data_IF_312880578191
#
_entry.id   IF_312880578191
#
_cell.length_a   1.000
_cell.length_b   1.000
_cell.length_c   1.000
_cell.angle_alpha   90.00
_cell.angle_beta   90.00
_cell.angle_gamma   90.00
#
_symmetry.space_group_name_H-M   'P 1'
#
loop_
_entity.id
_entity.type
_entity.pdbx_description
1 polymer ?
#
# COMPACT_ATOMS: atom_id res chain seq x y z
N UNK A 1 -26.06 0.87 16.38
CA UNK A 1 -25.45 -0.16 15.19
C UNK A 1 -23.90 -0.46 15.06
N UNK A 2 -23.66 -1.69 15.04
CA UNK A 2 -22.01 -2.27 15.24
C UNK A 2 -21.45 -1.24 13.98
N UNK A 3 -20.37 -0.93 14.07
CA UNK A 3 -19.41 -0.51 13.33
C UNK A 3 -19.21 -1.29 11.99
N UNK A 4 -19.64 -0.40 10.90
CA UNK A 4 -19.32 -0.94 9.88
C UNK A 4 -17.77 -1.20 9.25
N UNK A 5 -17.16 -2.80 9.16
CA UNK A 5 -16.04 -2.85 8.87
C UNK A 5 -14.94 -2.20 8.22
N UNK A 6 -13.63 -2.05 8.67
CA UNK A 6 -13.05 -1.54 7.53
C UNK A 6 -12.87 -2.33 5.89
N UNK A 7 -12.34 -1.28 5.15
CA UNK A 7 -12.57 -2.06 3.64
C UNK A 7 -11.32 -1.33 2.97
N UNK A 8 -10.78 -2.39 2.34
CA UNK A 8 -9.85 -2.04 1.45
C UNK A 8 -10.31 -1.60 -0.04
N UNK A 9 -9.68 0.04 0.01
CA UNK A 9 -10.18 0.50 -1.36
C UNK A 9 -9.10 -0.03 -2.64
N UNK A 10 -8.00 0.23 -2.81
CA UNK A 10 -6.84 -0.07 -3.84
C UNK A 10 -5.19 -0.80 -3.64
N UNK A 11 -4.52 -0.49 -4.04
CA UNK A 11 -3.20 -2.15 -4.32
C UNK A 11 -2.76 -0.41 -3.75
N UNK A 12 -1.44 -0.32 -3.04
CA UNK A 12 -0.60 0.64 -2.45
C UNK A 12 0.80 0.01 -2.15
N UNK A 13 1.81 0.67 -2.36
CA UNK A 13 3.31 0.66 -2.35
C UNK A 13 3.82 1.03 -1.34
N UNK A 14 4.74 1.43 -0.74
CA UNK A 14 5.20 2.07 0.93
C UNK A 14 6.14 1.70 0.37
N UNK A 15 7.22 3.47 -0.63
CA UNK A 15 8.34 3.51 -0.72
C UNK A 15 9.01 3.73 0.38
N UNK A 16 9.71 3.31 1.38
CA UNK A 16 10.45 3.74 2.43
C UNK A 16 11.84 4.41 2.35
N UNK A 17 11.84 5.60 2.33
CA UNK A 17 12.71 6.91 1.64
C UNK A 17 13.34 7.92 2.74
N UNK A 18 12.82 7.39 4.00
CA UNK A 18 13.09 7.96 5.13
C UNK A 18 12.83 9.95 5.56
N UNK A 19 11.68 9.84 4.24
CA UNK A 19 11.02 11.59 4.47
C UNK A 19 9.32 11.31 5.13
N UNK A 20 9.24 12.62 5.88
CA UNK A 20 8.05 12.58 6.02
C UNK A 20 7.11 13.61 5.19
N UNK A 21 5.87 13.07 5.19
CA UNK A 21 4.80 13.64 3.84
C UNK A 21 3.62 14.05 4.55
N UNK A 22 3.31 14.89 4.62
CA UNK A 22 2.03 15.87 5.16
C UNK A 22 0.78 15.11 4.71
N UNK A 23 0.37 14.52 3.99
CA UNK A 23 -0.83 13.55 3.25
C UNK A 23 -0.65 12.52 2.78
N UNK A 24 -0.14 11.88 4.00
CA UNK A 24 0.44 9.76 3.72
C UNK A 24 -1.01 9.57 4.82
N UNK A 25 -0.77 8.06 4.41
CA UNK A 25 -1.86 7.22 5.75
C UNK A 25 -1.56 7.62 6.84
N UNK A 26 -2.76 7.67 7.86
CA UNK A 26 -2.87 7.53 9.38
C UNK A 26 -1.59 7.32 9.91
N UNK A 27 -0.92 5.79 9.83
CA UNK A 27 -0.37 5.10 10.33
C UNK A 27 0.93 4.94 9.69
N UNK A 28 1.30 6.05 8.84
CA UNK A 28 3.00 5.96 8.53
C UNK A 28 3.63 6.99 8.37
N UNK A 29 4.77 7.08 9.36
CA UNK A 29 5.61 8.12 9.98
C UNK A 29 6.04 8.87 8.80
N UNK A 30 7.00 7.81 7.95
CA UNK A 30 7.71 8.41 6.74
C UNK A 30 7.97 7.47 5.69
N UNK A 31 8.46 7.48 4.64
CA UNK A 31 8.00 7.30 3.36
C UNK A 31 7.16 7.64 2.49
N UNK A 32 6.47 7.38 1.61
CA UNK A 32 5.92 8.07 0.29
C UNK A 32 5.17 6.12 0.08
N UNK A 33 3.53 6.61 0.40
CA UNK A 33 3.03 5.30 -0.05
C UNK A 33 2.32 5.85 -1.27
N UNK A 34 2.20 5.17 -2.63
CA UNK A 34 1.52 5.39 -3.57
C UNK A 34 -0.08 4.52 -3.85
N UNK A 35 -0.92 5.00 -4.03
CA UNK A 35 -1.82 3.58 -4.59
C UNK A 35 -2.02 3.74 -6.23
N UNK A 36 -2.87 2.80 -6.17
CA UNK A 36 -2.89 2.70 -7.93
C UNK A 36 -4.29 1.59 -7.85
N UNK A 37 -4.75 1.29 -8.72
CA UNK A 37 -5.60 0.04 -8.93
C UNK A 37 -5.29 -0.96 -9.12
N UNK A 38 -4.13 -1.61 -9.48
CA UNK A 38 -3.41 -2.98 -9.19
C UNK A 38 -1.96 -2.51 -8.28
N UNK A 39 -1.46 -3.22 -8.23
CA UNK A 39 0.73 -3.07 -7.07
C UNK A 39 1.33 -2.73 -8.63
N UNK A 40 0.81 -2.86 -9.89
CA UNK A 40 1.71 -2.97 -10.61
C UNK A 40 1.40 -1.40 -11.64
N UNK A 41 0.42 -0.83 -11.06
CA UNK A 41 0.21 0.74 -11.95
C UNK A 41 0.85 1.76 -10.58
N UNK A 42 0.50 1.41 -9.15
CA UNK A 42 1.80 1.75 -8.39
C UNK A 42 2.97 2.07 -8.21
N UNK A 43 3.40 1.19 -8.59
CA UNK A 43 4.91 0.76 -9.23
C UNK A 43 5.42 1.33 -10.32
N UNK A 44 4.14 1.79 -11.45
CA UNK A 44 5.19 2.63 -12.61
C UNK A 44 4.75 3.57 -12.41
N UNK A 45 4.32 4.82 -11.28
CA UNK A 45 4.11 5.78 -10.76
C UNK A 45 5.10 6.04 -10.30
N UNK A 46 5.87 5.22 -9.30
CA UNK A 46 7.30 4.91 -8.69
C UNK A 46 8.45 5.05 -9.87
N UNK A 47 8.67 4.17 -10.65
CA UNK A 47 9.50 4.06 -11.50
C UNK A 47 9.31 5.35 -12.09
N UNK A 48 8.28 5.79 -13.03
CA UNK A 48 8.45 7.49 -13.15
C UNK A 48 8.89 8.31 -12.42
N UNK A 49 8.52 8.45 -10.65
CA UNK A 49 8.91 9.39 -9.55
C UNK A 49 10.19 9.48 -9.79
N UNK A 50 11.06 8.17 -10.16
CA UNK A 50 12.36 7.59 -9.30
C UNK A 50 13.51 8.20 -11.34
N UNK A 51 12.78 8.11 -12.03
CA UNK A 51 13.29 7.91 -13.50
C UNK A 51 13.87 9.82 -13.24
N UNK A 52 12.96 10.39 -12.85
CA UNK A 52 13.27 11.79 -12.63
C UNK A 52 14.09 12.69 -11.21
N UNK A 53 14.49 11.61 -10.75
CA UNK A 53 15.35 11.46 -9.31
C UNK A 53 16.80 11.58 -9.87
N UNK A 54 17.59 12.08 -9.73
CA UNK A 54 19.13 11.75 -10.46
C UNK A 54 19.69 10.59 -10.34
N UNK A 55 20.64 9.57 -10.95
CA UNK A 55 20.93 8.71 -10.87
C UNK A 55 22.00 8.29 -9.72
N UNK A 56 22.20 8.77 -8.74
CA UNK A 56 23.03 8.36 -7.87
C UNK A 56 22.80 8.35 -6.30
N UNK A 57 21.65 8.67 -5.85
CA UNK A 57 21.22 8.55 -4.42
C UNK A 57 20.20 6.95 -4.26
N UNK A 58 20.53 6.08 -4.85
CA UNK A 58 19.75 4.93 -4.98
C UNK A 58 20.39 3.65 -4.50
N UNK A 59 21.02 3.32 -3.82
CA UNK A 59 21.85 2.26 -3.13
C UNK A 59 22.13 1.74 -1.67
N UNK A 60 21.69 3.00 -1.23
CA UNK A 60 21.86 2.75 0.01
C UNK A 60 21.22 2.06 1.24
N UNK A 61 20.99 0.90 1.59
CA UNK A 61 20.29 -0.20 1.95
C UNK A 61 18.81 0.08 3.06
N UNK A 62 18.68 1.33 2.75
CA UNK A 62 17.83 1.79 3.03
C UNK A 62 16.67 2.15 2.70
N UNK A 63 16.63 2.13 1.23
CA UNK A 63 15.41 2.04 0.66
C UNK A 63 14.07 0.99 0.34
N UNK A 64 13.60 0.45 1.51
CA UNK A 64 12.46 -0.52 0.97
C UNK A 64 11.31 -0.63 0.64
N UNK A 65 10.31 -1.09 -0.60
CA UNK A 65 8.91 -1.06 -1.21
C UNK A 65 8.56 -2.33 -0.39
N UNK A 66 7.52 -2.37 0.11
CA UNK A 66 6.55 -2.48 0.44
C UNK A 66 5.10 -2.98 -0.22
N UNK A 67 4.49 -4.18 -0.46
CA UNK A 67 3.35 -3.97 -0.97
C UNK A 67 2.38 -4.18 -0.09
N UNK A 68 1.44 -3.41 -0.74
CA UNK A 68 0.36 -3.51 0.82
C UNK A 68 -1.53 -2.98 0.26
N UNK A 69 -2.36 -2.25 1.17
CA UNK A 69 -3.57 -1.34 0.48
C UNK A 69 -4.05 -0.85 1.42
N UNK A 70 -4.63 0.53 0.94
CA UNK A 70 -4.96 1.32 1.64
C UNK A 70 -6.26 1.06 1.82
N UNK A 71 -6.94 1.50 2.57
CA UNK A 71 -8.52 1.44 3.34
C UNK A 71 -9.00 2.85 3.29
N UNK A 72 -10.35 2.56 3.33
CA UNK A 72 -11.59 3.68 3.42
C UNK A 72 -11.30 4.38 4.82
N UNK A 73 -10.66 3.86 6.00
CA UNK A 73 -10.36 4.41 7.30
C UNK A 73 -9.04 5.31 6.84
N UNK A 74 -8.06 5.17 5.57
CA UNK A 74 -7.13 5.98 5.36
C UNK A 74 -5.60 5.71 5.84
N UNK A 75 -5.67 4.29 6.62
CA UNK A 75 -4.40 3.27 6.34
C UNK A 75 -3.92 2.40 5.65
N UNK A 76 -2.31 2.31 5.58
CA UNK A 76 -1.87 1.40 4.88
C UNK A 76 -1.62 0.21 6.32
N UNK A 77 -1.53 -0.56 4.84
CA UNK A 77 -2.16 -2.25 5.39
C UNK A 77 -0.87 -3.04 4.70
N UNK A 78 0.40 -3.98 5.44
CA UNK A 78 0.68 -4.95 4.60
C UNK A 78 -0.25 -5.73 4.03
N UNK A 79 -0.02 -6.63 2.78
CA UNK A 79 -0.69 -7.98 2.49
C UNK A 79 -1.01 -8.82 3.22
N UNK A 80 -0.88 -9.32 4.59
CA UNK A 80 -1.11 -10.14 5.07
C UNK A 80 -2.34 -9.61 6.54
N UNK A 81 -1.85 -8.50 7.02
CA UNK A 81 -2.88 -7.59 7.42
C UNK A 81 -4.31 -7.18 6.56
N UNK A 82 -4.15 -6.88 5.73
CA UNK A 82 -5.29 -6.76 4.73
C UNK A 82 -5.82 -7.91 4.17
N UNK A 83 -5.16 -8.88 4.13
CA UNK A 83 -6.09 -10.06 4.09
C UNK A 83 -7.24 -10.63 5.21
N UNK A 84 -7.28 -10.65 6.36
CA UNK A 84 -7.91 -9.94 7.24
C UNK A 84 -8.59 -9.31 7.57
N UNK A 85 -8.54 -7.88 6.63
CA UNK A 85 -9.70 -6.37 6.86
C UNK A 85 -10.65 -7.31 5.51
N UNK A 86 -10.43 -7.70 4.35
CA UNK A 86 -10.95 -7.96 2.94
C UNK A 86 -11.40 -9.32 3.65
N UNK A 87 -11.47 -10.32 4.28
CA UNK A 87 -12.22 -11.15 5.22
C UNK A 87 -12.65 -10.69 5.76
N UNK A 88 -13.19 -9.92 6.94
CA UNK A 88 -13.94 -9.12 7.91
C UNK A 88 -15.08 -8.36 6.92
N UNK A 89 -14.77 -8.26 5.39
CA UNK A 89 -15.43 -7.16 5.03
C UNK A 89 -16.00 -7.56 4.12
N UNK A 90 -15.90 -8.98 3.73
CA UNK A 90 -16.79 -9.66 3.12
C UNK A 90 -16.28 -9.25 1.63
N UNK A 91 -14.89 -8.52 1.18
CA UNK A 91 -14.22 -8.61 -0.10
C UNK A 91 -13.66 -9.77 -0.58
N UNK A 92 -13.50 -10.61 -0.02
CA UNK A 92 -13.08 -11.76 -0.45
C UNK A 92 -13.67 -13.16 0.35
N UNK A 93 -13.51 -14.28 -0.33
CA UNK A 93 -14.48 -15.42 0.49
C UNK A 93 -13.50 -16.80 0.67
N UNK A 94 -12.04 -16.71 0.24
CA UNK A 94 -11.40 -17.39 1.01
C UNK A 94 -9.99 -17.17 1.14
N UNK A 95 -9.20 -17.52 2.19
CA UNK A 95 -8.28 -17.08 3.45
C UNK A 95 -6.98 -17.46 2.54
N UNK A 96 -6.23 -16.96 1.70
CA UNK A 96 -5.14 -17.06 0.48
C UNK A 96 -3.63 -16.75 1.46
N UNK A 97 -3.88 -16.31 2.72
CA UNK A 97 -3.01 -16.18 3.57
C UNK A 97 -2.16 -14.63 3.39
N UNK A 98 -2.72 -14.41 2.28
CA UNK A 98 -1.86 -12.76 1.57
C UNK A 98 -2.53 -12.46 0.50
N UNK A 99 -3.27 -11.50 0.50
CA UNK A 99 -3.92 -10.57 -0.41
C UNK A 99 -3.06 -9.80 -1.53
N UNK A 100 -3.84 -10.96 -2.79
CA UNK A 100 -3.39 -9.83 -3.83
C UNK A 100 -4.43 -9.40 -4.34
N UNK A 101 -3.76 -8.05 -5.47
CA UNK A 101 -4.24 -7.30 -6.13
C UNK A 101 -5.84 -7.85 -7.11
N UNK A 102 -5.55 -9.06 -7.13
CA UNK A 102 -6.45 -9.81 -8.07
C UNK A 102 -7.35 -10.40 -7.54
N UNK A 103 -7.47 -11.05 -6.52
CA UNK A 103 -8.27 -10.91 -5.27
C UNK A 103 -9.46 -10.11 -4.92
N UNK A 104 -9.22 -8.76 -5.26
CA UNK A 104 -10.03 -7.49 -4.85
C UNK A 104 -11.01 -7.44 -6.17
N UNK A 105 -12.18 -7.04 -6.38
CA UNK A 105 -12.52 -6.86 -7.67
C UNK A 105 -12.16 -7.42 -8.93
#
# INVERSE_FOLDING_TARGET
MNPTPERIICAAIHWQNGKEYGHQPKNIESGLVICGRRHHNAILTLVVLRAKTRFGLWRTRRHRIAQGFMTDRGNYYDRRQSMKIALKSNQVKVDNELLFSEDLY
#
